data_IF_545742221355
#
_entry.id   IF_545742221355
#
_cell.length_a   1.000
_cell.length_b   1.000
_cell.length_c   1.000
_cell.angle_alpha   90.00
_cell.angle_beta   90.00
_cell.angle_gamma   90.00
#
_symmetry.space_group_name_H-M   'P 1'
#
loop_
_entity.id
_entity.type
_entity.pdbx_description
1 polymer ?
#
# COMPACT_ATOMS: atom_id res chain seq x y z
N UNK A 1 32.29 -56.50 -32.16
CA UNK A 1 33.81 -56.26 -32.01
C UNK A 1 34.56 -56.73 -30.70
N UNK A 2 35.81 -57.17 -31.14
CA UNK A 2 36.11 -58.00 -30.19
C UNK A 2 36.72 -57.43 -28.80
N UNK A 3 36.15 -58.16 -27.65
CA UNK A 3 36.86 -57.16 -26.51
C UNK A 3 38.34 -57.43 -26.23
N UNK A 4 38.88 -58.54 -27.48
CA UNK A 4 40.32 -58.48 -27.41
C UNK A 4 41.05 -56.95 -27.71
N UNK A 5 40.53 -55.79 -28.68
CA UNK A 5 41.28 -54.41 -29.15
C UNK A 5 41.07 -53.72 -27.83
N UNK A 6 40.23 -54.24 -26.82
CA UNK A 6 40.09 -53.19 -25.24
C UNK A 6 41.42 -52.90 -24.27
N UNK A 7 41.78 -54.87 -24.51
CA UNK A 7 42.76 -54.72 -23.63
C UNK A 7 44.08 -55.23 -24.21
N UNK A 8 44.05 -54.81 -25.74
CA UNK A 8 45.15 -54.38 -26.38
C UNK A 8 45.82 -52.98 -26.19
N UNK A 9 44.69 -52.21 -26.15
CA UNK A 9 44.83 -50.34 -25.98
C UNK A 9 45.11 -50.39 -24.44
N UNK A 10 45.22 -51.03 -23.14
CA UNK A 10 45.54 -51.41 -21.86
C UNK A 10 47.11 -51.93 -21.91
N UNK A 11 47.41 -52.72 -22.59
CA UNK A 11 48.91 -53.61 -22.38
C UNK A 11 49.86 -52.43 -22.71
N UNK A 12 49.64 -51.34 -23.10
CA UNK A 12 50.72 -49.88 -23.57
C UNK A 12 50.03 -49.09 -22.47
N UNK A 13 50.03 -48.99 -21.50
CA UNK A 13 49.97 -47.97 -20.39
C UNK A 13 50.18 -48.08 -18.95
N UNK A 14 51.48 -47.92 -18.68
CA UNK A 14 52.21 -48.01 -17.57
C UNK A 14 51.28 -47.48 -16.62
N UNK A 15 50.20 -48.26 -15.72
CA UNK A 15 49.58 -47.69 -14.42
C UNK A 15 51.03 -47.10 -13.79
N UNK A 16 50.63 -46.08 -13.25
CA UNK A 16 51.61 -46.13 -12.06
C UNK A 16 51.00 -47.31 -10.54
N UNK A 17 51.85 -47.88 -10.78
CA UNK A 17 51.48 -48.58 -9.15
C UNK A 17 52.22 -48.41 -7.85
N UNK A 18 52.80 -46.88 -8.40
CA UNK A 18 53.50 -46.70 -6.91
C UNK A 18 52.43 -46.27 -5.83
N UNK A 19 52.54 -46.69 -5.10
CA UNK A 19 52.14 -46.05 -3.80
C UNK A 19 52.24 -44.31 -3.54
N UNK A 20 51.63 -43.88 -2.81
CA UNK A 20 51.79 -42.59 -2.61
C UNK A 20 52.46 -42.35 -1.49
N UNK A 21 53.43 -41.27 -1.25
CA UNK A 21 54.49 -41.05 0.02
C UNK A 21 53.50 -41.10 1.27
N UNK A 22 54.37 -41.73 2.61
CA UNK A 22 53.78 -41.94 3.53
C UNK A 22 52.94 -40.52 3.92
N UNK A 23 51.91 -40.46 4.68
CA UNK A 23 51.02 -39.29 5.13
C UNK A 23 50.03 -38.44 3.85
N UNK A 24 50.12 -38.96 2.60
CA UNK A 24 49.39 -38.20 1.53
C UNK A 24 48.07 -38.56 2.40
N UNK A 25 47.71 -39.52 3.09
CA UNK A 25 46.33 -39.73 3.21
C UNK A 25 45.70 -38.77 3.97
N UNK A 26 46.82 -38.07 5.36
CA UNK A 26 46.63 -37.51 6.15
C UNK A 26 46.78 -36.23 5.56
N UNK A 27 46.95 -35.64 4.85
CA UNK A 27 47.63 -34.74 3.93
C UNK A 27 46.42 -34.17 3.38
N UNK A 28 45.84 -35.75 2.46
CA UNK A 28 44.30 -35.62 1.79
C UNK A 28 43.06 -35.05 2.82
N UNK A 29 43.13 -35.70 3.11
CA UNK A 29 42.14 -35.88 4.74
C UNK A 29 42.33 -34.15 5.89
N UNK A 30 43.15 -33.59 5.77
CA UNK A 30 43.58 -32.14 6.38
C UNK A 30 42.94 -31.31 5.16
N UNK A 31 43.30 -31.32 4.07
CA UNK A 31 43.03 -30.74 2.54
C UNK A 31 41.22 -30.70 2.41
N UNK A 32 40.60 -31.71 2.79
CA UNK A 32 39.41 -32.45 2.80
C UNK A 32 38.37 -31.52 4.06
N UNK A 33 38.99 -31.81 4.81
CA UNK A 33 38.42 -31.05 6.54
C UNK A 33 38.96 -29.81 6.19
N UNK A 34 39.72 -28.75 5.76
CA UNK A 34 40.16 -27.17 5.59
C UNK A 34 38.59 -26.84 4.61
N UNK A 35 38.29 -27.89 3.61
CA UNK A 35 37.25 -27.16 2.63
C UNK A 35 36.11 -26.94 3.22
N UNK A 36 36.17 -28.23 4.28
CA UNK A 36 34.67 -27.93 5.08
C UNK A 36 34.49 -26.80 5.96
N UNK A 37 35.38 -26.75 6.52
CA UNK A 37 35.57 -25.23 7.73
C UNK A 37 35.69 -23.63 7.14
N UNK A 38 36.06 -23.82 6.10
CA UNK A 38 35.62 -22.16 5.21
C UNK A 38 34.06 -21.96 4.76
N UNK A 39 33.23 -22.70 4.65
CA UNK A 39 31.78 -22.63 4.26
C UNK A 39 30.80 -22.58 5.73
N UNK A 40 31.84 -22.40 7.13
CA UNK A 40 30.95 -21.68 8.11
C UNK A 40 31.31 -20.60 8.37
N UNK A 41 30.34 -19.62 8.53
CA UNK A 41 30.59 -18.00 8.93
C UNK A 41 31.31 -17.63 10.08
N UNK A 42 32.37 -17.15 10.18
CA UNK A 42 33.16 -16.82 11.22
C UNK A 42 31.94 -16.08 12.43
N UNK A 43 32.21 -16.68 13.67
CA UNK A 43 31.39 -16.58 14.84
C UNK A 43 32.40 -14.80 15.24
N UNK A 44 31.36 -14.10 14.93
CA UNK A 44 31.67 -12.61 15.41
C UNK A 44 30.62 -12.60 16.74
N UNK A 45 31.42 -11.94 17.85
CA UNK A 45 30.83 -12.03 18.99
C UNK A 45 29.56 -11.06 18.66
N UNK A 46 28.68 -12.54 19.23
CA UNK A 46 27.29 -11.48 19.25
C UNK A 46 27.22 -10.33 20.23
N UNK A 47 27.37 -9.19 19.79
CA UNK A 47 26.82 -8.16 20.71
C UNK A 47 25.22 -8.31 20.88
N UNK A 48 24.49 -8.62 21.93
CA UNK A 48 23.30 -9.23 22.13
C UNK A 48 22.31 -7.28 21.65
N UNK A 49 22.15 -7.23 20.77
CA UNK A 49 21.58 -6.24 20.44
C UNK A 49 19.70 -6.57 20.53
N UNK A 50 19.15 -6.17 21.30
CA UNK A 50 18.03 -6.11 21.95
C UNK A 50 17.20 -5.10 20.74
N UNK A 51 16.96 -6.20 19.51
CA UNK A 51 16.00 -4.80 18.88
C UNK A 51 14.56 -5.17 19.44
N UNK A 52 14.43 -3.76 19.98
CA UNK A 52 13.06 -3.69 20.11
C UNK A 52 11.95 -3.82 19.03
N UNK A 53 10.91 -4.34 19.39
CA UNK A 53 9.92 -4.98 17.80
C UNK A 53 9.44 -3.60 16.93
N UNK A 54 9.63 -2.65 17.43
CA UNK A 54 9.08 -1.28 17.03
C UNK A 54 10.15 -1.34 15.33
N UNK A 55 10.95 -1.80 15.11
CA UNK A 55 11.62 -1.35 13.55
C UNK A 55 11.00 -2.07 12.87
N UNK A 56 9.99 -3.50 12.68
CA UNK A 56 9.29 -3.92 11.75
C UNK A 56 8.26 -3.08 11.18
N UNK A 57 7.66 -2.27 12.29
CA UNK A 57 6.30 -1.42 12.44
C UNK A 57 7.15 0.07 11.18
N UNK A 58 7.86 0.16 11.23
CA UNK A 58 8.89 0.82 10.74
C UNK A 58 9.34 0.43 9.41
N UNK A 59 9.61 -0.35 9.18
CA UNK A 59 9.77 -1.13 7.63
C UNK A 59 8.64 -1.56 7.18
N UNK A 60 7.57 -1.97 7.59
CA UNK A 60 6.10 -1.46 7.14
C UNK A 60 5.69 -0.65 6.59
N UNK A 61 5.86 0.27 6.98
CA UNK A 61 5.40 1.40 7.19
C UNK A 61 6.39 2.65 6.21
N UNK A 62 7.26 2.33 6.02
CA UNK A 62 8.14 2.88 5.12
C UNK A 62 8.07 2.04 3.69
N UNK A 63 7.63 0.51 3.25
CA UNK A 63 7.41 -0.05 2.28
C UNK A 63 5.96 -0.21 2.05
N UNK A 64 4.91 0.63 3.00
CA UNK A 64 3.50 1.22 2.80
C UNK A 64 3.97 2.64 2.36
N UNK A 65 4.69 3.47 2.64
CA UNK A 65 4.64 4.88 1.66
C UNK A 65 5.54 4.70 0.57
N UNK A 66 6.27 3.75 0.30
CA UNK A 66 7.06 3.35 -0.79
C UNK A 66 6.25 2.87 -1.94
N UNK A 67 5.25 1.76 -1.21
CA UNK A 67 4.67 1.15 -2.17
C UNK A 67 3.33 2.06 -3.12
N UNK A 68 2.58 2.40 -1.80
CA UNK A 68 1.97 3.71 -1.68
C UNK A 68 1.49 4.56 -2.84
N UNK A 69 2.63 5.21 -2.79
CA UNK A 69 3.37 6.21 -3.84
C UNK A 69 3.47 6.00 -4.58
N UNK A 70 3.38 4.82 -5.48
CA UNK A 70 4.12 4.26 -6.79
C UNK A 70 2.82 3.84 -7.24
N UNK A 71 1.33 3.19 -6.49
CA UNK A 71 0.02 3.65 -7.36
C UNK A 71 -0.16 5.41 -7.23
N UNK A 72 0.19 6.36 -7.16
CA UNK A 72 0.04 7.79 -7.18
C UNK A 72 0.89 8.36 -7.59
N UNK A 73 0.84 8.15 -8.94
CA UNK A 73 1.73 9.01 -10.14
C UNK A 73 0.94 10.53 -9.76
N UNK A 74 1.02 11.94 -9.72
CA UNK A 74 0.29 12.42 -10.48
C UNK A 74 1.24 13.26 -11.87
N UNK A 75 1.87 12.41 -12.38
CA UNK A 75 2.24 12.67 -13.58
C UNK A 75 1.67 13.43 -14.86
N UNK A 76 1.19 14.57 -14.30
CA UNK A 76 0.78 15.86 -15.70
C UNK A 76 -0.57 14.93 -16.21
N UNK A 77 -1.23 14.29 -16.18
CA UNK A 77 -2.63 13.36 -16.72
C UNK A 77 -3.24 15.18 -16.68
N UNK A 78 -3.32 15.54 -17.75
CA UNK A 78 -4.64 16.77 -17.48
C UNK A 78 -6.17 16.39 -16.76
N UNK A 79 -5.98 17.01 -16.05
CA UNK A 79 -7.22 16.62 -15.07
C UNK A 79 -8.35 16.58 -15.37
N UNK A 80 -8.96 15.29 -16.16
CA UNK A 80 -10.35 15.21 -16.67
C UNK A 80 -11.37 14.93 -15.27
N UNK A 81 -11.52 16.49 -15.51
CA UNK A 81 -12.38 16.79 -14.44
C UNK A 81 -13.59 17.66 -15.21
N UNK A 82 -14.63 18.38 -14.53
CA UNK A 82 -15.80 18.93 -14.63
C UNK A 82 -15.30 20.17 -15.65
N UNK A 83 -13.77 20.83 -14.88
CA UNK A 83 -13.23 21.89 -15.02
C UNK A 83 -12.68 21.93 -16.60
N UNK A 84 -12.30 20.40 -16.53
CA UNK A 84 -11.72 20.49 -18.65
C UNK A 84 -12.69 20.49 -19.56
N UNK A 85 -14.18 20.70 -19.06
CA UNK A 85 -15.42 20.80 -20.03
C UNK A 85 -15.98 21.68 -20.40
N UNK A 86 -15.47 22.74 -19.63
CA UNK A 86 -15.93 24.20 -19.81
C UNK A 86 -15.85 25.44 -18.85
N UNK A 87 -15.70 26.69 -19.30
CA UNK A 87 -15.59 27.41 -18.27
C UNK A 87 -16.42 27.08 -16.66
N UNK A 88 -18.31 26.91 -17.18
CA UNK A 88 -19.19 27.19 -16.17
C UNK A 88 -18.99 25.74 -15.83
N UNK A 89 -18.62 24.70 -16.14
CA UNK A 89 -18.13 23.74 -15.19
C UNK A 89 -17.23 23.26 -14.15
N UNK A 90 -16.01 24.20 -14.42
CA UNK A 90 -15.00 24.53 -13.71
C UNK A 90 -15.74 25.54 -12.63
N UNK A 91 -16.63 26.70 -12.91
CA UNK A 91 -16.99 27.20 -12.22
C UNK A 91 -18.08 26.24 -10.94
N UNK A 92 -18.40 25.66 -11.74
CA UNK A 92 -19.87 24.11 -10.82
C UNK A 92 -18.52 23.56 -9.85
N UNK A 93 -17.53 23.28 -10.49
CA UNK A 93 -16.68 22.34 -9.66
C UNK A 93 -16.51 22.80 -7.82
N UNK A 94 -15.71 24.09 -8.42
CA UNK A 94 -15.16 25.04 -7.57
C UNK A 94 -16.24 25.40 -6.63
N UNK A 95 -17.35 25.80 -6.50
CA UNK A 95 -18.36 26.10 -5.93
C UNK A 95 -18.91 24.58 -5.25
N UNK A 96 -19.02 23.73 -5.88
CA UNK A 96 -19.43 22.55 -4.56
C UNK A 96 -17.98 21.84 -4.14
N UNK A 97 -16.88 22.29 -4.51
CA UNK A 97 -15.81 21.38 -3.69
C UNK A 97 -15.65 22.76 -2.73
N UNK A 98 -15.38 24.27 -2.63
CA UNK A 98 -15.57 24.60 -1.96
C UNK A 98 -16.94 24.77 -0.50
N UNK A 99 -17.78 24.39 -0.93
CA UNK A 99 -19.21 23.73 -0.41
C UNK A 99 -18.93 22.78 0.59
N UNK A 100 -18.31 22.06 -0.27
CA UNK A 100 -18.15 20.32 0.90
C UNK A 100 -17.25 20.98 1.83
N UNK A 101 -16.30 21.16 1.18
CA UNK A 101 -15.11 21.62 2.29
C UNK A 101 -15.56 22.19 3.25
N UNK A 102 -16.13 23.45 3.63
CA UNK A 102 -17.06 24.49 4.72
C UNK A 102 -18.14 23.22 5.31
N UNK A 103 -19.13 22.48 4.77
CA UNK A 103 -19.63 22.15 5.03
C UNK A 103 -19.11 20.80 6.34
N UNK A 104 -17.69 19.84 5.66
CA UNK A 104 -16.95 18.91 6.53
C UNK A 104 -16.29 19.63 7.56
N UNK A 105 -15.43 20.81 7.21
CA UNK A 105 -15.49 21.66 8.37
C UNK A 105 -16.08 22.32 9.65
N UNK A 106 -17.65 22.26 9.04
CA UNK A 106 -18.77 22.25 10.16
C UNK A 106 -18.69 21.74 11.14
N UNK A 107 -18.60 20.07 10.37
CA UNK A 107 -18.96 18.70 10.86
C UNK A 107 -18.00 18.13 12.03
N UNK A 108 -16.77 18.48 11.30
CA UNK A 108 -15.84 18.36 11.97
C UNK A 108 -15.47 19.05 13.96
N UNK A 109 -16.05 20.36 13.33
CA UNK A 109 -16.14 21.50 14.63
C UNK A 109 -17.04 21.00 16.09
N UNK A 110 -17.70 19.75 15.32
CA UNK A 110 -18.99 19.21 15.88
C UNK A 110 -18.69 17.83 16.64
N UNK A 111 -17.03 17.50 16.50
CA UNK A 111 -16.87 16.67 17.48
C UNK A 111 -17.26 16.29 18.98
N UNK A 112 -17.60 15.26 19.03
CA UNK A 112 -17.59 15.09 20.53
C UNK A 112 -17.92 13.30 20.91
N UNK A 113 -17.81 12.66 21.90
CA UNK A 113 -17.62 11.35 22.27
C UNK A 113 -19.14 11.06 21.87
N UNK A 114 -20.14 11.71 21.63
CA UNK A 114 -21.81 11.31 21.38
C UNK A 114 -21.96 11.56 20.12
N UNK A 115 -21.12 12.39 18.86
CA UNK A 115 -21.14 12.27 17.97
C UNK A 115 -20.04 11.95 16.88
N UNK A 116 -19.05 11.36 17.73
CA UNK A 116 -17.89 10.75 17.02
C UNK A 116 -18.20 9.53 16.20
N UNK A 117 -19.16 8.90 16.45
CA UNK A 117 -18.94 7.79 15.62
C UNK A 117 -20.03 8.08 14.25
N UNK A 118 -21.50 8.78 14.53
CA UNK A 118 -22.19 8.67 12.93
C UNK A 118 -20.84 9.90 12.20
N UNK A 119 -20.07 10.97 12.69
CA UNK A 119 -19.03 11.42 12.12
C UNK A 119 -18.30 10.61 11.23
N UNK A 120 -17.86 9.76 11.97
CA UNK A 120 -16.49 8.66 11.52
C UNK A 120 -17.07 7.98 10.43
N UNK A 121 -18.73 7.55 10.46
CA UNK A 121 -19.33 7.34 9.60
C UNK A 121 -19.20 7.96 8.11
N UNK A 122 -19.85 8.83 8.32
CA UNK A 122 -19.85 9.66 7.55
C UNK A 122 -18.86 10.07 6.91
N UNK A 123 -17.78 10.23 7.45
CA UNK A 123 -16.26 10.40 6.35
C UNK A 123 -16.06 8.82 5.94
N UNK A 124 -16.49 7.86 5.92
CA UNK A 124 -15.83 6.54 5.29
C UNK A 124 -17.43 6.58 4.01
N UNK A 125 -18.38 7.12 4.04
CA UNK A 125 -19.24 7.26 2.82
C UNK A 125 -18.63 8.20 1.81
N UNK A 126 -18.37 9.46 2.46
CA UNK A 126 -17.51 10.65 1.91
C UNK A 126 -16.44 10.03 1.03
N UNK A 127 -15.53 9.41 1.53
CA UNK A 127 -14.13 8.46 0.88
C UNK A 127 -14.89 7.48 -0.59
N UNK A 128 -16.19 7.15 -0.09
CA UNK A 128 -16.54 6.04 -0.93
C UNK A 128 -17.31 6.57 -2.50
N UNK A 129 -17.98 7.70 -2.09
CA UNK A 129 -18.25 9.29 -3.19
C UNK A 129 -16.96 9.67 -3.35
N UNK A 130 -15.97 9.98 -2.96
CA UNK A 130 -14.84 10.45 -3.87
C UNK A 130 -14.10 8.71 -4.87
N UNK A 131 -13.69 8.25 -4.55
CA UNK A 131 -13.46 7.23 -5.43
C UNK A 131 -14.78 6.81 -6.25
N UNK A 132 -15.54 6.88 -6.56
CA UNK A 132 -16.76 6.45 -7.38
C UNK A 132 -16.09 8.21 -8.20
N UNK A 133 -16.13 9.18 -7.73
CA UNK A 133 -16.03 10.41 -8.50
C UNK A 133 -14.53 10.14 -9.78
N UNK A 134 -13.47 10.10 -8.61
CA UNK A 134 -12.27 9.65 -9.59
C UNK A 134 -12.57 8.67 -10.44
N UNK A 135 -13.70 7.76 -10.42
CA UNK A 135 -13.69 6.88 -11.85
C UNK A 135 -14.09 7.63 -13.06
N UNK A 136 -15.66 8.17 -12.64
CA UNK A 136 -16.10 9.00 -13.14
C UNK A 136 -15.09 10.12 -13.92
N UNK A 137 -14.37 10.71 -13.46
CA UNK A 137 -13.46 11.40 -13.99
C UNK A 137 -12.43 10.49 -15.45
N UNK A 138 -12.39 8.90 -14.99
CA UNK A 138 -11.76 8.50 -16.14
C UNK A 138 -12.67 8.20 -17.00
N UNK A 139 -13.71 7.76 -17.04
CA UNK A 139 -14.79 7.60 -17.83
C UNK A 139 -15.14 9.10 -18.69
N UNK A 140 -14.95 10.24 -18.18
CA UNK A 140 -15.47 11.35 -18.70
C UNK A 140 -14.24 11.34 -20.09
N UNK A 141 -12.89 11.20 -19.34
CA UNK A 141 -12.06 10.98 -20.65
C UNK A 141 -12.32 10.22 -22.06
N UNK A 142 -12.54 8.49 -21.19
CA UNK A 142 -12.53 7.46 -22.38
C UNK A 142 -13.94 7.82 -23.36
N UNK A 143 -14.76 8.65 -22.64
CA UNK A 143 -16.25 8.85 -23.45
C UNK A 143 -16.30 9.62 -24.14
N UNK A 144 -15.22 10.83 -23.98
CA UNK A 144 -14.79 11.96 -24.89
C UNK A 144 -15.77 13.14 -24.16
N UNK A 145 -16.00 13.74 -23.48
CA UNK A 145 -17.23 14.18 -22.31
C UNK A 145 -18.62 14.29 -22.64
N UNK A 146 -19.30 12.50 -22.25
CA UNK A 146 -20.39 12.15 -22.62
C UNK A 146 -21.13 13.05 -21.36
N UNK A 147 -21.94 13.70 -21.90
CA UNK A 147 -23.14 14.44 -21.11
C UNK A 147 -23.82 13.64 -19.72
N UNK A 148 -23.73 12.49 -20.37
CA UNK A 148 -24.23 11.53 -18.97
C UNK A 148 -23.37 11.02 -18.39
N UNK A 149 -21.81 11.18 -17.99
CA UNK A 149 -20.92 11.02 -17.42
C UNK A 149 -20.81 12.50 -16.16
N UNK A 150 -20.66 13.72 -17.38
CA UNK A 150 -20.59 14.95 -16.41
C UNK A 150 -22.10 15.14 -15.74
N UNK A 151 -22.91 14.24 -16.31
CA UNK A 151 -24.38 14.76 -14.82
C UNK A 151 -24.40 13.73 -13.97
N UNK A 152 -23.86 12.16 -13.77
CA UNK A 152 -22.87 11.25 -12.84
C UNK A 152 -22.25 12.28 -11.69
N UNK A 153 -21.33 13.15 -12.35
CA UNK A 153 -20.33 13.85 -11.80
C UNK A 153 -21.09 15.07 -11.37
N UNK A 154 -21.74 15.62 -11.61
CA UNK A 154 -22.69 16.45 -10.68
C UNK A 154 -23.63 15.80 -9.62
N UNK A 155 -24.36 14.59 -9.66
CA UNK A 155 -24.66 13.94 -9.16
C UNK A 155 -24.55 13.98 -7.71
N UNK A 156 -22.98 12.83 -8.24
CA UNK A 156 -22.23 12.68 -7.15
C UNK A 156 -21.84 13.86 -6.13
N UNK A 157 -21.38 15.29 -6.49
CA UNK A 157 -21.46 16.17 -5.63
C UNK A 157 -22.65 16.31 -5.08
N UNK A 158 -23.61 16.29 -5.38
CA UNK A 158 -24.70 16.55 -4.53
C UNK A 158 -25.26 15.61 -3.41
N UNK A 159 -24.82 14.26 -3.82
CA UNK A 159 -24.90 12.97 -2.89
C UNK A 159 -23.79 13.78 -1.60
N UNK A 160 -22.92 14.15 -1.73
CA UNK A 160 -21.60 14.21 -0.90
C UNK A 160 -22.88 15.12 0.04
N UNK A 161 -23.15 15.92 -0.70
CA UNK A 161 -23.60 17.72 -0.03
C UNK A 161 -24.87 16.81 1.00
N UNK A 162 -25.92 16.28 0.21
CA UNK A 162 -26.98 15.54 1.11
C UNK A 162 -26.64 14.87 2.32
N UNK A 163 -25.42 13.99 2.30
CA UNK A 163 -24.93 12.88 2.96
C UNK A 163 -24.27 14.14 4.34
N UNK A 164 -23.62 15.38 3.95
CA UNK A 164 -22.92 15.72 4.95
C UNK A 164 -24.01 16.88 5.81
N UNK A 165 -25.29 17.11 4.65
CA UNK A 165 -26.31 17.98 5.44
C UNK A 165 -27.25 17.08 6.09
N UNK A 166 -27.51 15.45 6.28
CA UNK A 166 -28.01 14.61 6.72
C UNK A 166 -27.10 14.08 8.12
N UNK A 167 -25.69 14.73 8.17
CA UNK A 167 -25.19 14.64 9.05
C UNK A 167 -24.72 15.55 9.84
N UNK A 168 -25.36 16.98 9.60
CA UNK A 168 -25.41 17.93 10.76
C UNK A 168 -26.93 17.75 11.42
N UNK A 169 -27.46 17.62 10.36
CA UNK A 169 -29.11 17.39 11.20
C UNK A 169 -29.13 16.23 12.39
N UNK A 170 -28.60 14.97 12.02
CA UNK A 170 -28.75 14.40 13.35
C UNK A 170 -27.77 14.42 14.47
N UNK A 171 -26.53 15.27 14.11
CA UNK A 171 -25.90 15.99 14.97
C UNK A 171 -26.52 17.33 16.06
N UNK A 172 -27.44 17.91 15.31
CA UNK A 172 -28.48 18.80 15.79
C UNK A 172 -29.22 17.82 16.83
N UNK A 173 -29.80 16.62 16.46
CA UNK A 173 -30.70 15.92 16.77
C UNK A 173 -30.34 15.54 18.26
N UNK A 174 -28.55 14.97 17.89
CA UNK A 174 -27.98 14.77 19.45
C UNK A 174 -28.11 16.06 20.18
N UNK A 175 -27.62 16.90 19.77
CA UNK A 175 -27.13 17.70 20.88
C UNK A 175 -28.74 18.21 21.62
N UNK A 176 -29.37 18.79 20.48
CA UNK A 176 -31.32 18.55 21.66
C UNK A 176 -31.36 17.88 22.63
N UNK A 177 -31.43 16.70 22.57
CA UNK A 177 -31.57 15.25 23.01
C UNK A 177 -30.77 15.53 24.64
N UNK A 178 -29.50 16.08 24.64
CA UNK A 178 -28.49 16.36 25.62
C UNK A 178 -29.09 17.03 26.70
N UNK A 179 -29.41 18.29 25.59
CA UNK A 179 -30.22 19.46 26.43
C UNK A 179 -31.30 18.71 27.30
N UNK A 180 -32.20 18.51 26.87
CA UNK A 180 -33.73 17.83 27.33
C UNK A 180 -32.88 16.92 28.35
N UNK A 181 -32.25 15.74 28.40
CA UNK A 181 -32.05 15.13 29.78
C UNK A 181 -31.46 15.88 31.11
N UNK A 182 -30.53 17.12 30.74
CA UNK A 182 -29.81 17.54 31.39
C UNK A 182 -30.77 18.48 32.44
N UNK A 183 -32.03 18.92 31.54
CA UNK A 183 -33.43 19.60 32.73
C UNK A 183 -34.22 19.16 33.38
N UNK A 184 -34.42 17.86 33.00
CA UNK A 184 -34.93 16.33 33.80
C UNK A 184 -34.24 16.54 34.98
N UNK A 185 -32.58 16.24 35.10
CA UNK A 185 -32.18 15.49 36.59
C UNK A 185 -31.66 16.90 37.30
N UNK A 186 -32.24 18.03 37.06
CA UNK A 186 -32.71 19.41 38.30
C UNK A 186 -33.82 18.93 38.86
#
# INVERSE_FOLDING_TARGET
MKNDEFFEDLKGLNFDISEPDSGHKDRFLEKLNRQQKDKLPKKGKLRKLWIPLSSIAAALIIAFIAFGNVFNTPAFAKEADLAAVSPQMKETQDFYSTLIERELKSIEGERSPKTNKIINDALVQLETLEKEYNKLKKDLLESGQDKRVIYAMINNFQKRIDLLNQVLDQIETIKQLNTQENETII
#
